data_IF_028338952155
#
_entry.id   IF_028338952155
#
_cell.length_a   1.000
_cell.length_b   1.000
_cell.length_c   1.000
_cell.angle_alpha   90.00
_cell.angle_beta   90.00
_cell.angle_gamma   90.00
#
_symmetry.space_group_name_H-M   'P 1'
#
loop_
_entity.id
_entity.type
_entity.pdbx_description
1 polymer ?
#
# COMPACT_ATOMS: atom_id res chain seq x y z
N UNK A 1 -85.64 94.21 1.17
CA UNK A 1 -86.63 93.63 2.33
C UNK A 1 -86.53 91.52 2.04
N UNK A 2 -86.44 91.38 3.39
CA UNK A 2 -86.67 89.89 3.62
C UNK A 2 -86.20 88.81 2.83
N UNK A 3 -85.64 87.90 3.89
CA UNK A 3 -85.20 86.71 3.94
C UNK A 3 -86.20 85.42 3.50
N UNK A 4 -85.49 84.62 3.77
CA UNK A 4 -85.88 82.92 3.79
C UNK A 4 -84.65 82.52 3.86
N UNK A 5 -84.63 81.77 4.77
CA UNK A 5 -83.40 80.67 5.45
C UNK A 5 -84.61 79.20 4.28
N UNK A 6 -83.64 77.95 3.81
CA UNK A 6 -83.99 76.83 3.54
C UNK A 6 -82.92 76.07 4.43
N UNK A 7 -82.41 75.58 5.64
CA UNK A 7 -81.64 74.16 5.90
C UNK A 7 -81.71 73.10 4.70
N UNK A 8 -80.39 72.84 4.71
CA UNK A 8 -79.98 71.72 3.58
C UNK A 8 -79.66 70.77 4.58
N UNK A 9 -80.09 69.50 4.77
CA UNK A 9 -80.07 68.55 5.22
C UNK A 9 -78.98 67.60 5.14
N UNK A 10 -77.82 67.16 6.00
CA UNK A 10 -76.45 66.65 6.00
C UNK A 10 -76.74 65.46 5.70
N UNK A 11 -76.61 64.71 4.70
CA UNK A 11 -76.85 63.42 4.49
C UNK A 11 -75.04 62.96 5.05
N UNK A 12 -75.21 62.35 6.01
CA UNK A 12 -73.99 61.24 7.06
C UNK A 12 -73.72 60.46 5.69
N UNK A 13 -73.00 60.33 4.75
CA UNK A 13 -72.21 59.00 3.85
C UNK A 13 -71.73 57.89 5.17
N UNK A 14 -72.40 57.14 4.82
CA UNK A 14 -71.54 55.61 5.23
C UNK A 14 -70.00 55.61 4.43
N UNK A 15 -69.20 55.87 5.30
CA UNK A 15 -67.58 54.88 5.03
C UNK A 15 -67.80 54.13 4.47
N UNK A 16 -67.04 53.65 3.35
CA UNK A 16 -67.10 52.05 2.67
C UNK A 16 -65.97 51.79 3.56
N UNK A 17 -66.32 50.70 4.33
CA UNK A 17 -65.18 49.32 5.10
C UNK A 17 -64.27 48.52 4.22
N UNK A 18 -63.70 49.37 3.18
CA UNK A 18 -63.21 48.63 2.08
C UNK A 18 -61.33 49.20 2.21
N UNK A 19 -60.92 50.28 2.48
CA UNK A 19 -59.87 51.08 2.69
C UNK A 19 -59.20 50.20 4.03
N UNK A 20 -59.72 49.54 5.55
CA UNK A 20 -59.47 48.68 6.16
C UNK A 20 -59.36 47.69 5.68
N UNK A 21 -59.94 46.72 5.38
CA UNK A 21 -59.84 45.99 4.47
C UNK A 21 -58.83 45.56 3.73
N UNK A 22 -58.08 46.56 3.08
CA UNK A 22 -57.29 46.54 2.23
C UNK A 22 -56.16 46.86 2.81
N UNK A 23 -56.03 47.48 4.04
CA UNK A 23 -54.49 47.75 4.77
C UNK A 23 -54.55 46.81 5.58
N UNK A 24 -55.51 46.12 6.38
CA UNK A 24 -55.32 44.61 6.71
C UNK A 24 -54.71 43.91 5.82
N UNK A 25 -55.53 43.54 4.99
CA UNK A 25 -54.83 42.37 3.00
C UNK A 25 -52.71 43.04 3.38
N UNK A 26 -52.76 44.07 3.22
CA UNK A 26 -51.43 44.58 2.77
C UNK A 26 -50.59 44.19 4.46
N UNK A 27 -51.23 44.52 5.55
CA UNK A 27 -50.17 43.95 6.84
C UNK A 27 -50.22 42.91 7.00
N UNK A 28 -51.07 42.20 6.23
CA UNK A 28 -50.64 40.10 6.81
C UNK A 28 -49.73 40.01 5.63
N UNK A 29 -49.43 41.15 4.02
CA UNK A 29 -48.80 40.38 3.23
C UNK A 29 -47.12 41.02 3.48
N UNK A 30 -47.02 42.00 4.60
CA UNK A 30 -46.10 42.75 4.60
C UNK A 30 -45.33 41.84 5.79
N UNK A 31 -46.24 41.03 6.83
CA UNK A 31 -45.82 40.68 7.91
C UNK A 31 -45.12 39.46 7.32
N UNK A 32 -45.88 38.68 6.19
CA UNK A 32 -45.69 37.46 5.65
C UNK A 32 -44.23 37.98 5.26
N UNK A 33 -43.82 38.71 4.49
CA UNK A 33 -42.79 39.14 3.87
C UNK A 33 -41.74 39.53 4.47
N UNK A 34 -42.22 40.29 5.65
CA UNK A 34 -40.94 40.14 6.59
C UNK A 34 -40.18 39.08 7.28
N UNK A 35 -41.45 37.92 7.42
CA UNK A 35 -41.40 36.85 8.12
C UNK A 35 -40.03 35.71 7.35
N UNK A 36 -40.25 36.30 5.79
CA UNK A 36 -39.56 35.44 4.78
C UNK A 36 -38.01 35.77 4.77
N UNK A 37 -37.73 37.74 4.73
CA UNK A 37 -36.76 38.32 5.07
C UNK A 37 -35.94 37.55 6.09
N UNK A 38 -36.82 37.83 7.49
CA UNK A 38 -36.12 37.07 8.37
C UNK A 38 -35.92 36.02 8.82
N UNK A 39 -36.71 34.80 8.13
CA UNK A 39 -35.67 33.66 7.63
C UNK A 39 -34.70 33.42 7.05
N UNK A 40 -34.68 34.10 5.71
CA UNK A 40 -33.66 34.24 4.70
C UNK A 40 -32.24 34.62 5.71
N UNK A 41 -32.45 35.83 6.34
CA UNK A 41 -31.00 36.59 6.87
C UNK A 41 -31.03 35.04 7.99
N UNK A 42 -31.63 34.49 8.78
CA UNK A 42 -31.33 33.46 9.42
C UNK A 42 -30.78 32.44 9.18
N UNK A 43 -31.68 31.84 7.83
CA UNK A 43 -30.73 30.92 6.94
C UNK A 43 -29.11 31.34 6.61
N UNK A 44 -29.15 32.50 6.68
CA UNK A 44 -27.71 32.89 5.78
C UNK A 44 -26.79 33.13 6.37
N UNK A 45 -27.20 34.05 7.81
CA UNK A 45 -26.08 34.41 9.09
C UNK A 45 -25.92 32.86 10.04
N UNK A 46 -26.79 32.56 10.26
CA UNK A 46 -26.62 31.75 11.48
C UNK A 46 -26.08 30.08 10.81
N UNK A 47 -27.39 29.52 9.72
CA UNK A 47 -26.86 28.52 9.24
C UNK A 47 -25.93 28.14 8.11
N UNK A 48 -25.57 29.52 7.69
CA UNK A 48 -24.88 29.90 6.51
C UNK A 48 -23.39 29.00 6.23
N UNK A 49 -22.83 28.93 8.03
CA UNK A 49 -22.12 28.28 7.76
C UNK A 49 -21.97 26.84 8.17
N UNK A 50 -22.95 26.65 8.33
CA UNK A 50 -23.33 24.92 8.57
C UNK A 50 -23.78 24.51 7.40
N UNK A 51 -24.32 24.92 6.47
CA UNK A 51 -24.60 24.78 5.33
C UNK A 51 -23.45 24.98 3.90
N UNK A 52 -22.73 26.08 4.37
CA UNK A 52 -21.40 25.97 3.85
C UNK A 52 -20.23 24.51 3.81
N UNK A 53 -20.21 24.38 5.70
CA UNK A 53 -19.74 23.13 5.95
C UNK A 53 -20.49 22.00 5.22
N UNK A 54 -21.54 21.72 5.20
CA UNK A 54 -22.53 20.53 4.55
C UNK A 54 -22.18 20.47 2.76
N UNK A 55 -21.91 21.98 2.09
CA UNK A 55 -21.61 21.69 1.03
C UNK A 55 -20.47 21.36 0.56
N UNK A 56 -19.19 22.22 1.20
CA UNK A 56 -18.00 21.62 1.41
C UNK A 56 -17.35 20.22 1.80
N UNK A 57 -18.43 19.61 2.67
CA UNK A 57 -18.17 18.34 3.06
C UNK A 57 -18.61 17.27 2.34
N UNK A 58 -19.50 18.10 0.92
CA UNK A 58 -20.49 17.20 -0.18
C UNK A 58 -19.29 17.28 -1.32
N UNK A 59 -18.85 18.26 -1.27
CA UNK A 59 -17.72 19.11 -2.64
C UNK A 59 -16.41 18.53 -2.14
N UNK A 60 -15.70 18.72 -1.54
CA UNK A 60 -14.30 18.40 -1.11
C UNK A 60 -14.27 17.07 -0.53
N UNK A 61 -13.65 16.29 -1.71
CA UNK A 61 -13.12 15.00 -2.06
C UNK A 61 -11.65 15.22 -1.46
N UNK A 62 -11.00 14.07 -0.79
CA UNK A 62 -9.79 14.16 -0.57
C UNK A 62 -8.86 12.97 -1.11
N UNK A 63 -7.47 13.11 -2.18
CA UNK A 63 -7.11 12.18 -2.41
C UNK A 63 -5.64 12.17 -1.40
N UNK A 64 -4.90 10.69 -1.55
CA UNK A 64 -4.17 10.97 -1.19
C UNK A 64 -2.66 10.49 -1.78
N UNK A 65 -1.59 10.99 -2.01
CA UNK A 65 -0.34 10.06 -2.31
C UNK A 65 0.53 9.95 -1.53
N UNK A 66 1.34 8.87 -2.06
CA UNK A 66 2.28 8.41 -1.19
C UNK A 66 3.75 8.50 -1.22
N UNK A 67 4.29 8.84 -0.01
CA UNK A 67 5.08 9.56 0.47
C UNK A 67 6.54 8.13 0.76
N UNK A 68 7.71 9.16 0.62
CA UNK A 68 8.85 8.26 0.44
C UNK A 68 8.84 7.70 2.25
N UNK A 69 9.48 6.12 1.99
CA UNK A 69 9.52 5.68 3.21
C UNK A 69 10.82 5.75 4.19
N UNK A 70 10.51 5.52 5.05
CA UNK A 70 12.12 5.62 6.08
C UNK A 70 13.52 5.25 4.75
N UNK A 71 14.98 5.71 5.50
CA UNK A 71 15.86 4.95 5.00
C UNK A 71 16.32 3.94 5.64
N UNK A 72 16.80 3.03 5.28
CA UNK A 72 17.35 2.05 6.78
C UNK A 72 19.16 2.43 6.39
N UNK A 73 19.62 2.31 7.51
CA UNK A 73 21.49 2.42 7.50
C UNK A 73 22.01 1.38 8.63
N UNK A 74 23.14 1.29 8.04
CA UNK A 74 23.65 0.79 9.38
C UNK A 74 24.12 1.35 10.55
N UNK A 75 25.52 0.87 11.28
CA UNK A 75 25.55 1.32 12.75
C UNK A 75 26.38 2.39 12.50
N UNK A 76 26.78 2.80 11.22
CA UNK A 76 27.90 3.54 10.92
C UNK A 76 27.25 4.96 10.51
N UNK A 77 25.99 4.17 10.10
CA UNK A 77 25.31 5.64 9.74
C UNK A 77 25.43 5.43 7.78
N UNK A 78 25.72 4.84 7.48
CA UNK A 78 26.21 4.28 6.37
C UNK A 78 24.30 4.00 5.41
N UNK A 79 24.09 4.24 3.97
CA UNK A 79 22.60 3.90 3.91
C UNK A 79 23.16 2.70 2.88
N UNK A 80 21.98 1.83 3.82
CA UNK A 80 22.07 0.45 3.27
C UNK A 80 20.65 0.40 2.24
N UNK A 81 19.70 1.23 2.55
CA UNK A 81 18.40 1.20 1.68
C UNK A 81 17.64 2.95 1.54
N UNK A 82 17.79 3.07 0.31
CA UNK A 82 17.19 4.36 0.24
C UNK A 82 15.98 4.48 -1.08
N UNK A 83 15.98 5.37 -1.21
CA UNK A 83 14.39 5.85 -2.56
C UNK A 83 15.18 6.77 -3.17
N UNK A 84 14.81 6.36 -4.59
CA UNK A 84 15.22 6.84 -6.02
C UNK A 84 13.53 7.36 -6.13
N UNK A 85 13.72 8.56 -6.66
CA UNK A 85 12.67 9.54 -7.19
C UNK A 85 12.73 9.36 -8.63
N UNK A 86 11.35 9.18 -9.23
CA UNK A 86 11.23 9.16 -10.00
C UNK A 86 10.05 10.14 -10.74
N UNK A 87 10.07 10.60 -11.88
CA UNK A 87 8.96 11.20 -12.51
C UNK A 87 8.30 10.68 -13.06
N UNK A 88 6.76 11.08 -12.40
CA UNK A 88 5.60 10.00 -12.82
C UNK A 88 4.41 11.11 -13.20
N UNK A 89 3.78 10.10 -14.61
CA UNK A 89 2.19 10.65 -15.26
C UNK A 89 1.46 9.62 -14.36
N UNK A 90 0.62 10.19 -13.65
CA UNK A 90 -0.58 10.27 -12.96
C UNK A 90 -1.75 10.06 -13.25
N UNK A 91 -3.02 9.36 -12.65
CA UNK A 91 -4.85 9.64 -13.12
C UNK A 91 -4.93 9.04 -12.26
N UNK A 92 -5.85 10.29 -11.27
CA UNK A 92 -7.08 10.17 -10.24
C UNK A 92 -8.46 10.03 -11.12
N UNK A 93 -9.31 8.90 -10.51
CA UNK A 93 -10.30 8.68 -11.29
C UNK A 93 -11.73 9.28 -10.31
N UNK A 94 -11.93 10.66 -10.95
CA UNK A 94 -13.16 11.23 -10.52
C UNK A 94 -14.37 10.33 -9.56
N UNK A 95 -15.42 10.57 -9.43
CA UNK A 95 -16.73 10.03 -8.75
C UNK A 95 -17.23 9.55 -10.31
N UNK A 96 -18.41 8.18 -10.32
CA UNK A 96 -18.81 7.90 -11.11
C UNK A 96 -18.39 7.77 -12.38
N UNK A 97 -16.69 8.26 -12.86
CA UNK A 97 -16.43 8.05 -14.03
C UNK A 97 -16.36 6.62 -14.61
N UNK A 98 -16.94 6.13 -15.74
CA UNK A 98 -16.84 5.12 -16.61
C UNK A 98 -15.99 4.53 -18.08
N UNK A 99 -15.94 3.65 -17.74
CA UNK A 99 -14.58 3.62 -19.18
C UNK A 99 -14.67 4.10 -20.30
N UNK A 100 -16.26 4.39 -20.54
CA UNK A 100 -16.79 5.30 -21.80
C UNK A 100 -16.05 6.61 -21.61
N UNK A 101 -15.56 7.62 -20.31
CA UNK A 101 -15.37 8.48 -19.80
C UNK A 101 -13.60 8.60 -19.82
N UNK A 102 -13.54 7.28 -19.60
CA UNK A 102 -11.96 7.33 -19.30
C UNK A 102 -11.18 7.15 -21.24
N UNK A 103 -11.45 6.38 -22.27
CA UNK A 103 -11.28 5.92 -23.22
C UNK A 103 -10.86 7.79 -24.02
N UNK A 104 -11.26 8.43 -24.19
CA UNK A 104 -10.90 9.39 -25.07
C UNK A 104 -9.84 10.37 -24.25
N UNK A 105 -9.73 10.20 -22.84
CA UNK A 105 -9.07 10.64 -22.06
C UNK A 105 -7.04 9.73 -22.23
N UNK A 106 -7.50 8.52 -22.56
CA UNK A 106 -6.51 7.27 -23.05
C UNK A 106 -5.95 7.77 -23.85
N UNK A 107 -6.64 8.43 -24.81
CA UNK A 107 -6.22 7.93 -26.77
C UNK A 107 -5.49 9.29 -26.71
N UNK A 108 -6.11 10.61 -25.87
CA UNK A 108 -5.39 11.81 -26.17
C UNK A 108 -3.93 11.80 -25.24
N UNK A 109 -3.70 11.18 -23.84
CA UNK A 109 -2.73 10.79 -23.72
C UNK A 109 -1.59 9.73 -24.20
N UNK A 110 -2.36 9.42 -24.96
CA UNK A 110 -1.59 7.91 -26.32
C UNK A 110 -0.43 9.72 -27.31
N UNK A 111 -1.40 9.92 -27.64
CA UNK A 111 -0.59 11.88 -28.57
C UNK A 111 0.13 11.84 -27.72
N UNK A 112 -0.06 12.40 -26.59
CA UNK A 112 0.96 13.77 -26.17
C UNK A 112 2.00 12.84 -25.18
N UNK A 113 2.08 11.77 -25.24
CA UNK A 113 3.38 10.41 -24.59
C UNK A 113 3.50 9.41 -25.13
N UNK A 114 4.54 9.13 -25.01
CA UNK A 114 5.42 7.64 -25.21
C UNK A 114 4.96 6.53 -24.14
N UNK A 115 3.96 6.11 -24.27
CA UNK A 115 4.04 5.02 -22.80
C UNK A 115 4.06 3.48 -23.59
N UNK A 116 5.42 2.46 -23.17
CA UNK A 116 5.42 1.59 -23.62
C UNK A 116 4.24 -0.02 -23.67
N UNK A 117 3.94 -0.76 -24.50
CA UNK A 117 3.10 -1.48 -23.92
C UNK A 117 3.62 -2.92 -23.55
N UNK A 118 2.36 -2.84 -22.08
CA UNK A 118 2.23 -3.88 -21.59
C UNK A 118 2.18 -5.18 -21.73
N UNK A 119 3.94 -6.20 -21.67
CA UNK A 119 3.61 -7.31 -21.86
C UNK A 119 2.98 -8.19 -21.22
N UNK A 120 1.85 -8.07 -20.46
CA UNK A 120 1.04 -8.75 -19.90
C UNK A 120 -0.76 -8.22 -20.00
N UNK A 121 -0.65 -7.48 -21.51
CA UNK A 121 -2.29 -7.02 -21.96
C UNK A 121 -2.59 -9.07 -22.53
N UNK A 122 -3.79 -8.87 -21.64
CA UNK A 122 -4.55 -9.65 -22.55
C UNK A 122 -5.82 -9.45 -23.32
N UNK A 123 -6.19 -10.34 -23.68
CA UNK A 123 -7.80 -10.19 -24.57
C UNK A 123 -8.63 -9.69 -24.18
N UNK A 124 -8.69 -10.14 -22.90
CA UNK A 124 -9.73 -8.98 -22.21
C UNK A 124 -9.52 -7.58 -21.87
N UNK A 125 -8.69 -6.91 -21.77
CA UNK A 125 -7.94 -5.66 -21.53
C UNK A 125 -7.97 -5.10 -22.84
N UNK A 126 -7.54 -5.47 -23.93
CA UNK A 126 -8.29 -4.93 -25.17
C UNK A 126 -9.76 -5.16 -25.80
N UNK A 127 -10.56 -6.28 -25.23
CA UNK A 127 -12.05 -6.04 -25.11
C UNK A 127 -12.41 -4.98 -24.38
N UNK A 128 -12.20 -4.61 -23.22
CA UNK A 128 -12.69 -3.68 -22.29
C UNK A 128 -12.11 -2.50 -22.94
N UNK A 129 -11.40 -2.18 -23.72
CA UNK A 129 -10.87 -1.03 -24.50
C UNK A 129 -11.54 -0.62 -25.58
N UNK A 130 -12.30 -1.66 -26.53
CA UNK A 130 -12.94 -1.88 -27.44
C UNK A 130 -14.23 -1.30 -27.48
N UNK A 131 -14.73 -2.07 -26.50
CA UNK A 131 -16.13 -2.05 -25.53
C UNK A 131 -16.38 -0.78 -25.06
N UNK A 132 -15.20 0.24 -24.66
CA UNK A 132 -15.47 1.12 -23.96
C UNK A 132 -15.98 2.45 -24.66
N UNK A 133 -16.23 2.14 -26.20
CA UNK A 133 -16.57 3.34 -26.83
C UNK A 133 -18.09 2.52 -27.11
N UNK A 134 -19.14 3.54 -27.18
CA UNK A 134 -20.55 3.60 -26.69
C UNK A 134 -21.30 2.43 -28.10
N UNK A 135 -20.48 2.65 -29.01
CA UNK A 135 -21.34 2.13 -30.60
C UNK A 135 -20.81 1.27 -30.51
N UNK A 136 -19.67 0.33 -29.99
CA UNK A 136 -18.66 -1.14 -30.38
C UNK A 136 -19.50 -2.16 -29.15
N UNK A 137 -19.91 -1.35 -28.07
CA UNK A 137 -20.96 -1.86 -26.57
C UNK A 137 -22.01 -2.04 -27.08
N UNK A 138 -22.82 -1.46 -28.00
CA UNK A 138 -24.34 -1.76 -28.75
C UNK A 138 -24.30 -2.74 -29.65
N UNK A 139 -23.06 -2.31 -30.72
CA UNK A 139 -22.79 -3.61 -31.05
C UNK A 139 -22.60 -5.11 -31.14
N UNK A 140 -21.86 -5.43 -30.19
CA UNK A 140 -21.43 -6.64 -29.42
C UNK A 140 -22.99 -6.87 -28.44
N UNK A 141 -23.46 -5.93 -27.76
CA UNK A 141 -24.82 -6.18 -27.46
C UNK A 141 -25.64 -6.67 -27.94
N UNK A 142 -25.95 -6.14 -29.62
CA UNK A 142 -26.57 -6.79 -30.46
C UNK A 142 -26.70 -7.93 -31.07
N UNK A 143 -25.71 -8.66 -30.74
CA UNK A 143 -25.32 -10.04 -30.90
C UNK A 143 -25.63 -10.58 -29.62
N UNK A 144 -26.18 -10.44 -29.04
CA UNK A 144 -26.62 -11.45 -27.66
C UNK A 144 -28.14 -11.68 -28.27
N UNK A 145 -28.10 -13.31 -28.01
CA UNK A 145 -29.50 -14.50 -28.46
C UNK A 145 -30.30 -13.82 -27.12
N UNK A 146 -31.55 -14.26 -26.99
CA UNK A 146 -32.39 -14.15 -26.21
C UNK A 146 -31.78 -14.49 -25.18
N UNK A 147 -31.24 -15.93 -25.26
CA UNK A 147 -30.34 -17.19 -24.61
C UNK A 147 -29.73 -16.72 -23.83
N UNK A 148 -29.06 -15.87 -24.47
CA UNK A 148 -27.40 -15.06 -23.16
C UNK A 148 -28.39 -13.87 -22.55
N UNK A 149 -29.40 -13.67 -22.77
CA UNK A 149 -30.16 -12.26 -21.87
C UNK A 149 -30.77 -13.31 -20.55
N UNK A 150 -30.37 -14.35 -20.55
CA UNK A 150 -31.20 -15.37 -19.63
C UNK A 150 -30.71 -15.83 -18.96
N UNK A 151 -30.81 -16.01 -17.33
CA UNK A 151 -30.23 -16.86 -16.18
C UNK A 151 -30.04 -18.27 -16.21
N UNK A 152 -29.36 -19.36 -15.79
CA UNK A 152 -29.80 -20.54 -15.70
C UNK A 152 -31.15 -21.34 -15.45
N UNK A 153 -32.06 -20.42 -14.70
CA UNK A 153 -33.70 -20.41 -14.81
C UNK A 153 -34.33 -20.02 -15.94
N UNK A 154 -33.80 -19.13 -16.43
CA UNK A 154 -34.71 -19.06 -17.83
C UNK A 154 -35.21 -17.31 -17.16
N UNK A 155 -34.71 -16.48 -16.41
CA UNK A 155 -35.02 -15.28 -15.82
C UNK A 155 -34.87 -14.30 -16.81
N UNK A 156 -34.56 -13.17 -17.25
CA UNK A 156 -34.16 -12.11 -17.90
C UNK A 156 -33.46 -11.58 -16.91
N UNK A 157 -31.83 -11.66 -17.38
CA UNK A 157 -30.99 -10.97 -16.81
C UNK A 157 -30.83 -9.04 -16.85
N UNK A 158 -31.08 -8.64 -15.50
CA UNK A 158 -31.48 -7.09 -15.57
C UNK A 158 -29.84 -6.32 -15.38
N UNK A 159 -28.77 -7.11 -14.56
CA UNK A 159 -27.54 -6.88 -14.04
C UNK A 159 -26.60 -6.21 -15.50
N UNK A 160 -26.25 -5.09 -15.31
CA UNK A 160 -25.85 -4.43 -16.30
C UNK A 160 -24.41 -5.13 -16.50
N UNK A 161 -23.93 -5.34 -15.41
CA UNK A 161 -22.66 -5.70 -14.91
C UNK A 161 -22.19 -7.27 -15.92
N UNK A 162 -23.11 -8.40 -15.73
CA UNK A 162 -23.66 -9.55 -16.64
C UNK A 162 -24.00 -9.21 -17.85
N UNK A 163 -24.55 -8.32 -18.06
CA UNK A 163 -25.05 -8.11 -19.58
C UNK A 163 -23.50 -7.81 -20.42
N UNK A 164 -22.86 -6.82 -19.62
CA UNK A 164 -21.55 -6.79 -20.12
C UNK A 164 -20.54 -7.68 -19.90
N UNK A 165 -20.60 -8.76 -19.12
CA UNK A 165 -19.86 -10.00 -19.44
C UNK A 165 -20.34 -10.76 -21.12
N UNK A 166 -21.35 -11.26 -21.20
CA UNK A 166 -22.30 -11.29 -21.99
C UNK A 166 -21.41 -10.80 -23.73
N UNK A 167 -21.21 -9.61 -23.60
CA UNK A 167 -20.85 -8.75 -24.45
C UNK A 167 -19.26 -8.81 -24.29
N UNK A 168 -18.55 -8.88 -23.80
CA UNK A 168 -17.29 -9.43 -23.90
C UNK A 168 -17.27 -10.60 -24.36
N UNK A 169 -17.85 -11.31 -24.55
CA UNK A 169 -17.86 -13.13 -25.05
C UNK A 169 -18.10 -12.65 -26.72
N UNK A 170 -18.70 -11.65 -27.13
CA UNK A 170 -19.15 -11.23 -28.35
C UNK A 170 -18.16 -11.18 -29.42
N UNK A 171 -17.28 -10.08 -28.70
CA UNK A 171 -16.22 -9.48 -29.08
C UNK A 171 -15.19 -10.25 -30.15
N UNK A 172 -14.95 -10.48 -31.55
CA UNK A 172 -14.09 -11.01 -32.30
C UNK A 172 -12.62 -10.74 -32.25
N UNK A 173 -12.07 -12.23 -32.35
CA UNK A 173 -10.70 -11.38 -32.17
C UNK A 173 -9.99 -10.61 -33.63
N UNK A 174 -10.90 -10.43 -34.75
CA UNK A 174 -10.45 -9.61 -35.62
C UNK A 174 -10.46 -8.07 -35.08
N UNK A 175 -11.73 -7.83 -34.38
CA UNK A 175 -12.43 -6.15 -33.48
C UNK A 175 -11.09 -5.60 -32.34
N UNK A 176 -10.04 -7.06 -31.95
CA UNK A 176 -9.19 -6.63 -31.44
C UNK A 176 -7.48 -6.69 -31.47
N UNK A 177 -7.48 -6.87 -33.04
CA UNK A 177 -6.03 -7.11 -33.60
C UNK A 177 -5.83 -5.59 -33.69
N UNK A 178 -5.43 -5.11 -32.48
CA UNK A 178 -4.94 -3.43 -32.95
C UNK A 178 -3.23 -3.55 -33.59
N UNK A 179 -2.93 -2.17 -34.08
CA UNK A 179 -1.29 -1.92 -33.80
C UNK A 179 -0.50 -1.74 -32.53
N UNK A 180 0.91 -1.40 -33.03
CA UNK A 180 1.78 -1.15 -31.79
C UNK A 180 0.99 0.23 -31.11
N UNK A 181 0.49 1.50 -31.91
CA UNK A 181 0.08 2.82 -31.19
C UNK A 181 -1.32 2.46 -30.33
N UNK A 182 -2.31 1.66 -30.99
CA UNK A 182 -3.39 1.57 -30.46
C UNK A 182 -3.17 0.34 -28.98
N UNK A 183 -2.27 -0.25 -28.97
CA UNK A 183 -1.88 -1.37 -27.94
C UNK A 183 -0.97 -0.28 -27.06
N UNK A 184 -0.64 0.78 -27.09
CA UNK A 184 -0.13 1.98 -26.04
C UNK A 184 -1.19 2.34 -25.61
N UNK A 185 -2.24 2.86 -26.12
CA UNK A 185 -3.39 3.38 -25.75
C UNK A 185 -4.19 2.30 -24.49
N UNK A 186 -4.43 1.00 -25.01
CA UNK A 186 -4.91 -0.09 -24.26
C UNK A 186 -4.38 0.03 -22.95
N UNK A 187 -2.96 0.10 -23.35
CA UNK A 187 -2.08 0.23 -22.07
C UNK A 187 -2.48 1.18 -20.90
N UNK A 188 -2.31 2.42 -21.60
CA UNK A 188 -2.51 3.49 -21.00
C UNK A 188 -4.10 3.57 -19.99
N UNK A 189 -4.95 2.78 -21.01
CA UNK A 189 -6.51 3.03 -20.76
C UNK A 189 -6.73 1.38 -19.35
N UNK A 190 -6.08 0.57 -19.40
CA UNK A 190 -6.09 -0.32 -18.69
C UNK A 190 -5.84 0.38 -17.69
N UNK A 191 -4.49 0.80 -17.09
CA UNK A 191 -4.07 1.50 -16.37
C UNK A 191 -4.86 2.52 -15.45
N UNK A 192 -5.17 3.37 -16.61
CA UNK A 192 -6.67 4.26 -15.65
C UNK A 192 -8.27 3.48 -15.25
N UNK A 193 -8.53 2.24 -16.08
CA UNK A 193 -9.41 1.74 -15.58
C UNK A 193 -9.43 0.99 -14.15
N UNK A 194 -8.45 0.64 -14.14
CA UNK A 194 -8.01 -0.18 -12.87
C UNK A 194 -8.12 0.33 -11.19
N UNK A 195 -7.63 2.21 -11.61
CA UNK A 195 -8.36 3.13 -10.75
C UNK A 195 -9.27 2.91 -9.94
N UNK A 196 -9.61 2.90 -8.92
CA UNK A 196 -10.86 3.08 -7.92
C UNK A 196 -11.55 4.57 -7.69
N UNK A 197 -12.59 4.37 -7.44
CA UNK A 197 -12.63 5.98 -7.83
C UNK A 197 -11.94 6.87 -6.58
N UNK A 198 -11.36 8.17 -6.53
CA UNK A 198 -11.05 8.91 -5.95
C UNK A 198 -9.67 8.20 -5.41
N UNK A 199 -9.03 7.67 -6.27
CA UNK A 199 -7.75 6.89 -6.03
C UNK A 199 -7.29 7.04 -7.09
N UNK A 200 -5.61 7.32 -6.82
CA UNK A 200 -4.72 7.40 -8.11
C UNK A 200 -4.08 5.84 -8.23
N UNK A 201 -3.73 6.58 -9.47
CA UNK A 201 -2.47 5.27 -10.21
C UNK A 201 -2.06 5.97 -11.14
N UNK A 202 -0.28 5.22 -11.42
CA UNK A 202 0.62 5.67 -12.52
C UNK A 202 0.17 5.50 -13.47
N UNK A 203 0.13 6.35 -14.43
CA UNK A 203 -0.08 5.85 -16.32
C UNK A 203 1.36 5.59 -16.88
N UNK A 204 2.52 6.00 -16.19
CA UNK A 204 3.92 6.40 -16.35
C UNK A 204 5.06 6.87 -15.09
N UNK A 205 5.53 5.61 -14.65
CA UNK A 205 6.54 5.99 -13.42
C UNK A 205 8.01 6.00 -13.90
N UNK A 206 7.91 4.88 -14.96
CA UNK A 206 9.48 4.25 -15.50
C UNK A 206 10.11 5.13 -16.44
N UNK A 207 11.10 5.58 -16.80
CA UNK A 207 11.72 6.50 -17.91
C UNK A 207 11.20 7.62 -18.44
N UNK A 208 10.47 8.76 -17.48
CA UNK A 208 9.06 10.03 -17.85
C UNK A 208 10.54 10.98 -17.84
N UNK A 209 10.27 11.60 -19.13
CA UNK A 209 11.19 12.80 -19.49
C UNK A 209 10.43 13.65 -18.74
N UNK A 210 11.76 14.73 -18.87
CA UNK A 210 11.15 16.10 -18.46
C UNK A 210 10.12 16.82 -19.32
N UNK A 211 10.58 16.56 -20.62
CA UNK A 211 9.76 17.42 -21.67
C UNK A 211 8.08 16.63 -21.57
N UNK A 212 7.89 15.18 -21.64
CA UNK A 212 6.42 14.65 -21.15
C UNK A 212 5.66 15.64 -19.77
N UNK A 213 6.91 15.65 -18.78
CA UNK A 213 6.10 16.14 -17.54
C UNK A 213 5.55 17.60 -18.02
N UNK A 214 6.13 18.65 -19.12
CA UNK A 214 5.77 19.90 -19.61
C UNK A 214 4.73 19.44 -20.54
N UNK A 215 4.71 18.41 -21.06
CA UNK A 215 3.33 18.38 -22.38
C UNK A 215 2.82 17.86 -21.71
N UNK A 216 2.44 16.92 -20.51
CA UNK A 216 1.18 16.74 -19.63
C UNK A 216 0.75 18.27 -18.58
N UNK A 217 1.45 18.95 -18.16
CA UNK A 217 1.32 19.87 -17.88
C UNK A 217 0.52 21.26 -18.62
N UNK A 218 1.07 21.47 -19.40
CA UNK A 218 0.30 22.08 -20.93
C UNK A 218 -0.94 22.09 -21.01
N UNK A 219 -1.48 20.42 -21.32
CA UNK A 219 -2.70 19.62 -21.66
C UNK A 219 -3.36 19.22 -20.37
N UNK A 220 -3.21 20.03 -19.33
CA UNK A 220 -4.19 18.97 -18.10
C UNK A 220 -5.29 19.53 -18.07
N UNK A 221 -6.25 20.55 -18.61
CA UNK A 221 -7.29 21.07 -18.87
C UNK A 221 -8.38 19.95 -20.00
N UNK A 222 -7.07 19.65 -20.54
CA UNK A 222 -8.32 18.26 -21.92
C UNK A 222 -8.24 16.85 -21.40
N UNK A 223 -7.30 16.63 -20.51
CA UNK A 223 -6.98 15.37 -20.00
C UNK A 223 -7.24 15.52 -18.33
N UNK A 224 -8.59 15.72 -18.07
CA UNK A 224 -9.30 15.39 -16.84
C UNK A 224 -8.68 14.25 -15.84
N UNK A 225 -8.13 14.49 -14.93
CA UNK A 225 -7.49 13.59 -13.62
C UNK A 225 -6.41 13.07 -13.76
N UNK A 226 -5.75 13.74 -15.12
CA UNK A 226 -4.38 13.21 -15.34
C UNK A 226 -3.89 14.64 -15.22
N UNK A 227 -2.12 14.33 -13.98
CA UNK A 227 -1.35 15.14 -13.65
C UNK A 227 -0.27 14.52 -13.48
N UNK A 228 0.82 15.74 -13.01
CA UNK A 228 2.13 14.93 -12.86
C UNK A 228 2.77 14.89 -11.30
N UNK A 229 3.47 13.81 -11.31
CA UNK A 229 4.11 13.67 -9.96
C UNK A 229 5.21 13.20 -9.95
N UNK A 230 5.54 12.80 -8.41
CA UNK A 230 6.76 11.91 -8.44
C UNK A 230 6.53 10.21 -7.46
N UNK A 231 7.31 9.40 -8.39
CA UNK A 231 6.70 8.25 -7.49
C UNK A 231 8.26 7.94 -7.06
N UNK A 232 8.17 6.75 -6.07
CA UNK A 232 9.49 6.78 -5.03
C UNK A 232 9.54 5.13 -5.21
N UNK A 233 10.71 4.49 -5.83
CA UNK A 233 11.20 3.32 -5.73
C UNK A 233 12.27 2.89 -4.49
N UNK A 234 12.05 1.47 -4.37
CA UNK A 234 13.30 1.27 -3.05
C UNK A 234 14.79 1.07 -3.83
N UNK A 235 15.53 1.60 -3.14
CA UNK A 235 16.81 1.23 -4.27
C UNK A 235 17.74 0.20 -2.88
N UNK A 236 18.01 -0.56 -2.90
CA UNK A 236 18.50 -1.63 -2.25
C UNK A 236 20.49 -1.82 -2.75
N UNK A 237 20.89 -0.85 -3.95
CA UNK A 237 22.21 -1.26 -4.55
C UNK A 237 23.57 -1.34 -4.13
N UNK A 238 23.27 -0.60 -2.31
CA UNK A 238 24.00 -0.61 -1.14
C UNK A 238 24.05 -1.20 -0.19
N UNK A 239 23.21 -2.28 -0.43
CA UNK A 239 23.05 -3.52 0.91
C UNK A 239 23.82 -4.71 0.74
N UNK A 240 24.37 -4.89 -0.31
CA UNK A 240 25.73 -6.32 -0.28
C UNK A 240 25.01 -7.25 0.15
N UNK A 241 25.58 -7.92 1.20
CA UNK A 241 25.66 -9.44 1.58
C UNK A 241 24.34 -8.91 2.67
N UNK A 242 23.56 -7.81 3.26
CA UNK A 242 22.37 -7.90 3.71
C UNK A 242 21.15 -7.57 3.22
N UNK A 243 21.37 -7.97 1.64
CA UNK A 243 19.93 -7.39 0.75
C UNK A 243 19.10 -8.55 1.19
N UNK A 244 18.97 -10.02 1.64
CA UNK A 244 18.22 -10.94 1.32
C UNK A 244 17.59 -10.76 3.13
N UNK A 245 18.18 -10.05 4.31
CA UNK A 245 17.85 -9.96 5.66
C UNK A 245 16.76 -8.44 5.58
N UNK A 246 17.19 -7.46 4.65
CA UNK A 246 16.60 -6.52 4.62
C UNK A 246 14.74 -6.31 4.35
N UNK A 247 14.84 -7.45 3.31
CA UNK A 247 13.94 -8.15 2.58
C UNK A 247 13.28 -7.13 1.55
N UNK A 248 11.73 -6.78 1.24
CA UNK A 248 11.37 -6.71 -0.06
C UNK A 248 10.30 -6.19 0.12
N UNK A 249 9.80 -5.16 -1.17
CA UNK A 249 8.54 -4.26 -0.68
C UNK A 249 8.04 -4.47 -1.90
N UNK A 250 6.46 -4.63 -1.67
CA UNK A 250 5.55 -4.85 -2.69
C UNK A 250 5.28 -3.37 -4.17
N UNK A 251 5.47 -4.26 -4.84
CA UNK A 251 4.95 -3.06 -6.42
C UNK A 251 3.83 -2.61 -5.97
N UNK A 252 3.50 -1.14 -7.12
CA UNK A 252 2.25 -0.78 -6.91
C UNK A 252 0.96 -1.70 -7.63
N UNK A 253 1.92 -2.46 -8.50
CA UNK A 253 0.71 -3.33 -9.48
C UNK A 253 0.62 -4.52 -7.93
N UNK A 254 1.31 -5.26 -7.75
CA UNK A 254 1.05 -6.28 -6.93
C UNK A 254 0.13 -5.30 -5.48
N UNK A 255 -0.08 -4.15 -5.28
CA UNK A 255 0.15 -3.78 -4.34
C UNK A 255 -0.06 -4.32 -2.77
N UNK A 256 -1.60 -4.44 -1.80
CA UNK A 256 -1.03 -4.93 -0.52
C UNK A 256 -1.53 -7.09 -0.50
N UNK A 257 -0.73 -7.31 -0.03
CA UNK A 257 -0.15 -8.85 0.18
C UNK A 257 -1.78 -9.39 0.55
N UNK A 258 -2.77 -10.40 -0.69
CA UNK A 258 -3.81 -11.01 -0.40
C UNK A 258 -4.51 -11.64 0.88
N UNK A 259 -3.04 -12.57 1.37
CA UNK A 259 -3.36 -12.58 2.83
C UNK A 259 -4.12 -12.00 3.89
N UNK A 260 -3.26 -10.21 3.77
CA UNK A 260 -3.08 -9.49 5.19
C UNK A 260 -4.19 -7.95 4.32
N UNK A 261 -5.06 -8.15 3.42
CA UNK A 261 -5.60 -6.69 2.88
C UNK A 261 -6.17 -6.13 3.49
N UNK A 262 -6.94 -7.22 4.25
CA UNK A 262 -8.33 -6.67 5.44
C UNK A 262 -7.38 -5.92 6.58
N UNK A 263 -6.53 -6.72 6.93
CA UNK A 263 -5.50 -5.82 8.31
C UNK A 263 -5.11 -4.51 7.70
N UNK A 264 -4.13 -4.13 6.40
CA UNK A 264 -3.83 -3.05 5.89
C UNK A 264 -5.22 -2.22 5.61
N UNK A 265 -6.07 -2.62 4.96
CA UNK A 265 -7.33 -1.59 4.63
C UNK A 265 -7.81 -1.19 5.98
N UNK A 266 -7.92 -1.96 7.09
CA UNK A 266 -8.36 -0.82 8.47
C UNK A 266 -7.37 -0.06 8.99
N UNK A 267 -6.21 -0.21 8.86
CA UNK A 267 -4.74 0.61 9.47
C UNK A 267 -5.13 1.85 8.19
N UNK A 268 -5.74 1.92 7.32
CA UNK A 268 -6.20 2.98 6.42
C UNK A 268 -5.58 2.93 5.31
N UNK A 269 -4.98 1.94 4.87
CA UNK A 269 -3.87 1.74 3.37
C UNK A 269 -5.00 1.88 2.43
N UNK A 270 -4.58 1.60 0.86
CA UNK A 270 -4.73 1.22 -0.01
C UNK A 270 -4.74 0.41 -0.99
N UNK A 271 -5.20 -0.44 -1.43
CA UNK A 271 -5.40 -1.51 -2.42
C UNK A 271 -3.95 -1.94 -2.81
N UNK A 272 -3.52 -0.47 -3.76
CA UNK A 272 -2.40 -0.08 -4.69
C UNK A 272 -1.64 0.13 -3.62
N UNK A 273 -1.50 -0.04 -2.21
CA UNK A 273 -0.07 0.77 -1.23
C UNK A 273 1.12 -0.24 -1.61
N UNK A 274 2.14 0.62 -1.52
CA UNK A 274 3.50 -0.85 -0.93
C UNK A 274 3.40 -0.52 -0.09
N UNK A 275 3.59 -1.90 0.86
CA UNK A 275 3.91 -2.02 1.61
C UNK A 275 5.34 -3.49 1.77
N UNK A 276 5.98 -3.55 2.68
CA UNK A 276 7.06 -4.16 3.02
C UNK A 276 6.52 -6.11 3.00
N UNK A 277 6.89 -6.44 2.51
CA UNK A 277 6.37 -8.41 2.31
C UNK A 277 7.16 -9.13 2.85
N UNK A 278 8.29 -8.93 3.41
CA UNK A 278 9.52 -9.64 4.14
C UNK A 278 10.48 -9.09 4.79
N UNK A 279 11.01 -9.60 5.70
CA UNK A 279 11.91 -9.16 6.50
C UNK A 279 11.60 -8.06 7.22
N UNK A 280 13.05 -7.04 7.51
CA UNK A 280 13.01 -5.90 8.24
C UNK A 280 11.53 -4.87 7.28
N UNK A 281 11.67 -4.99 5.66
CA UNK A 281 10.66 -4.39 5.44
C UNK A 281 9.14 -4.51 6.04
N UNK A 282 9.41 -5.69 6.04
CA UNK A 282 7.67 -5.69 6.56
C UNK A 282 7.77 -5.55 7.95
N UNK A 283 8.70 -5.98 9.03
CA UNK A 283 8.82 -5.94 10.53
C UNK A 283 9.01 -4.85 10.89
N UNK A 284 9.03 -3.74 10.22
CA UNK A 284 9.19 -2.18 10.48
C UNK A 284 8.60 -1.72 9.41
N UNK A 285 7.24 -2.19 9.26
CA UNK A 285 6.31 -1.53 8.30
C UNK A 285 5.92 -0.23 8.83
N UNK A 286 5.20 -0.25 10.03
CA UNK A 286 4.89 0.61 10.79
C UNK A 286 5.72 2.28 11.04
N UNK A 287 7.08 2.28 10.82
CA UNK A 287 8.10 2.27 11.20
C UNK A 287 8.48 3.25 9.95
N UNK A 288 8.90 2.35 8.73
CA UNK A 288 9.13 2.79 7.27
C UNK A 288 8.38 3.55 6.61
N UNK A 289 7.30 3.34 6.65
CA UNK A 289 6.27 3.73 6.31
C UNK A 289 5.61 5.14 6.21
N UNK A 290 5.65 6.03 5.40
CA UNK A 290 5.58 7.89 5.34
C UNK A 290 4.09 8.10 5.55
N UNK A 291 4.08 9.14 5.86
CA UNK A 291 2.18 9.79 5.89
C UNK A 291 2.13 10.38 4.71
N UNK A 292 1.05 9.78 4.10
CA UNK A 292 0.29 10.18 2.48
C UNK A 292 0.16 11.95 2.45
N UNK A 293 0.83 12.35 1.49
CA UNK A 293 0.00 13.73 1.17
C UNK A 293 -1.25 14.00 0.79
N UNK A 294 -2.13 14.56 1.33
CA UNK A 294 -3.25 15.04 0.80
C UNK A 294 -3.61 15.92 0.13
N UNK A 295 -4.57 15.83 -0.95
CA UNK A 295 -4.86 17.14 -1.54
C UNK A 295 -6.47 16.74 -1.66
N UNK A 296 -7.12 18.42 -1.64
CA UNK A 296 -8.38 18.70 -1.89
C UNK A 296 -8.68 18.52 -3.61
N UNK A 297 -9.80 17.96 -3.89
CA UNK A 297 -10.80 17.97 -5.40
C UNK A 297 -11.87 18.33 -5.48
N UNK A 298 -11.95 19.27 -6.41
CA UNK A 298 -13.03 19.58 -6.91
C UNK A 298 -13.78 19.18 -7.65
N UNK A 299 -14.85 18.65 -7.89
CA UNK A 299 -16.02 18.19 -8.82
C UNK A 299 -16.50 18.80 -9.50
N UNK A 300 -16.73 18.50 -11.12
CA UNK A 300 -17.91 18.78 -12.19
C UNK A 300 -19.11 18.31 -11.21
N UNK A 301 -20.00 18.66 -11.99
CA UNK A 301 -21.54 18.41 -12.22
C UNK A 301 -21.34 16.45 -12.60
N UNK A 302 -20.55 16.46 -13.38
CA UNK A 302 -20.48 15.02 -14.17
C UNK A 302 -18.99 14.36 -13.20
N UNK A 303 -18.95 14.47 -11.89
CA UNK A 303 -17.90 13.67 -11.24
C UNK A 303 -16.36 13.77 -11.32
N UNK A 304 -15.91 14.70 -13.16
CA UNK A 304 -14.90 15.07 -13.24
C UNK A 304 -13.99 15.95 -12.47
N UNK A 305 -12.67 15.56 -12.02
CA UNK A 305 -12.07 16.36 -11.44
C UNK A 305 -11.33 18.12 -12.30
N UNK A 306 -11.85 18.57 -11.83
CA UNK A 306 -11.49 20.20 -12.47
C UNK A 306 -10.48 21.10 -11.58
N UNK A 307 -10.19 21.10 -10.74
CA UNK A 307 -8.82 21.25 -9.60
C UNK A 307 -8.69 20.87 -8.21
N UNK A 308 -7.25 20.90 -7.81
CA UNK A 308 -6.27 19.58 -7.09
C UNK A 308 -5.76 20.67 -6.22
N UNK A 309 -6.12 20.43 -4.87
CA UNK A 309 -5.04 21.25 -4.18
C UNK A 309 -4.30 20.89 -3.31
N UNK A 310 -3.53 21.09 -2.64
CA UNK A 310 -2.60 20.47 -1.69
C UNK A 310 -3.48 20.92 0.05
N UNK A 311 -3.36 19.72 0.17
CA UNK A 311 -3.78 19.96 2.10
C UNK A 311 -2.77 19.69 2.88
N UNK A 312 -1.89 19.00 3.15
CA UNK A 312 -0.56 18.42 3.22
C UNK A 312 0.48 17.83 2.23
N UNK A 313 1.65 18.09 2.63
CA UNK A 313 2.62 17.11 1.97
C UNK A 313 2.80 16.28 2.36
N UNK A 314 2.52 15.17 3.12
CA UNK A 314 2.94 14.17 3.67
C UNK A 314 4.10 14.30 4.28
N UNK A 315 4.56 13.36 5.02
CA UNK A 315 5.82 12.82 5.71
C UNK A 315 6.32 11.99 5.45
N UNK A 316 7.66 11.89 5.14
CA UNK A 316 8.63 10.53 5.03
C UNK A 316 8.56 9.73 6.27
N UNK A 317 8.80 8.27 5.88
CA UNK A 317 8.41 7.37 7.11
C UNK A 317 9.90 7.15 7.76
N UNK A 318 9.87 7.29 9.02
CA UNK A 318 11.05 7.22 9.92
C UNK A 318 12.12 6.72 9.44
N UNK A 319 13.19 7.05 9.67
CA UNK A 319 14.10 5.79 9.21
C UNK A 319 14.43 4.55 9.94
N UNK A 320 15.42 3.69 9.61
CA UNK A 320 16.14 2.16 10.83
C UNK A 320 17.15 2.28 10.40
N UNK A 321 17.67 2.33 11.99
CA UNK A 321 19.50 2.43 12.36
C UNK A 321 19.50 1.00 12.62
N UNK A 322 20.32 -0.09 11.97
CA UNK A 322 20.52 -1.40 12.51
C UNK A 322 21.98 -1.27 13.19
N UNK A 323 21.60 -2.56 14.30
CA UNK A 323 23.37 -2.46 14.76
C UNK A 323 24.20 -3.69 14.12
N UNK A 324 24.10 -3.62 13.05
CA UNK A 324 24.82 -4.33 11.63
C UNK A 324 25.69 -3.63 11.60
N UNK A 325 27.22 -3.62 11.40
CA UNK A 325 28.34 -2.89 10.30
C UNK A 325 28.40 -3.17 9.33
N UNK A 326 28.17 -2.73 8.00
CA UNK A 326 28.17 -3.24 6.64
C UNK A 326 29.98 -3.53 6.13
N UNK A 327 30.86 -3.20 6.83
CA UNK A 327 32.21 -3.43 6.64
C UNK A 327 32.71 -4.62 7.28
N UNK A 328 32.24 -4.56 9.09
CA UNK A 328 32.95 -5.39 9.48
C UNK A 328 31.56 -6.85 9.05
N UNK A 329 30.27 -6.65 8.57
CA UNK A 329 29.71 -7.98 7.93
C UNK A 329 30.34 -8.35 6.96
N UNK A 330 30.67 -7.47 5.72
CA UNK A 330 31.40 -8.03 4.47
C UNK A 330 33.42 -8.64 4.85
N UNK A 331 33.81 -7.92 6.35
CA UNK A 331 34.69 -8.96 6.40
C UNK A 331 34.16 -10.49 7.17
N UNK A 332 33.23 -10.33 7.78
CA UNK A 332 32.71 -11.73 7.99
C UNK A 332 32.60 -12.67 7.15
N UNK A 333 31.87 -12.30 5.97
CA UNK A 333 31.19 -13.11 4.65
C UNK A 333 32.53 -13.85 4.00
N UNK A 334 33.92 -12.52 3.79
CA UNK A 334 34.75 -13.19 3.37
C UNK A 334 35.40 -13.88 3.90
N UNK A 335 35.74 -14.30 5.33
CA UNK A 335 36.31 -14.85 6.15
C UNK A 335 35.61 -16.44 6.17
N UNK A 336 34.29 -16.42 5.99
CA UNK A 336 33.69 -17.85 6.63
C UNK A 336 33.81 -18.33 5.45
N UNK A 337 32.89 -17.52 3.59
CA UNK A 337 33.25 -18.13 2.40
C UNK A 337 34.60 -18.88 2.21
N UNK A 338 35.82 -17.93 2.53
CA UNK A 338 37.25 -18.62 2.58
C UNK A 338 37.67 -19.90 3.45
N UNK A 339 37.16 -19.82 4.65
CA UNK A 339 37.44 -21.41 5.07
C UNK A 339 36.87 -21.93 4.62
N UNK A 340 35.32 -21.70 4.73
CA UNK A 340 34.52 -23.24 4.47
C UNK A 340 34.49 -23.52 3.28
N UNK A 341 34.66 -23.03 2.14
CA UNK A 341 34.97 -23.50 0.95
C UNK A 341 36.44 -24.27 0.99
N UNK A 342 37.54 -24.18 1.69
CA UNK A 342 38.21 -24.85 2.16
C UNK A 342 38.25 -26.27 2.40
N UNK A 343 37.30 -25.90 3.65
CA UNK A 343 37.03 -27.09 4.78
C UNK A 343 36.30 -28.01 4.21
N UNK A 344 35.08 -27.53 3.37
CA UNK A 344 34.32 -28.65 2.37
C UNK A 344 35.29 -29.30 1.34
N UNK A 345 36.16 -28.70 1.15
CA UNK A 345 37.26 -29.30 0.50
C UNK A 345 38.25 -30.76 0.52
N UNK A 346 38.32 -30.39 1.89
CA UNK A 346 39.63 -31.15 2.83
C UNK A 346 39.26 -31.85 4.09
N UNK A 347 38.17 -31.45 5.18
CA UNK A 347 37.98 -32.20 5.87
C UNK A 347 36.76 -32.48 5.84
N UNK A 348 35.62 -31.62 5.77
CA UNK A 348 34.33 -31.99 6.01
C UNK A 348 33.42 -31.44 4.51
N UNK A 349 33.31 -32.63 4.07
CA UNK A 349 32.95 -32.81 2.49
C UNK A 349 31.60 -32.98 2.49
N UNK A 350 30.82 -33.22 3.82
CA UNK A 350 29.86 -33.84 3.85
C UNK A 350 29.05 -32.74 4.53
N UNK A 351 29.89 -31.38 5.31
CA UNK A 351 29.46 -30.23 5.62
C UNK A 351 28.19 -29.40 4.63
N UNK A 352 26.98 -29.31 4.84
CA UNK A 352 26.22 -28.65 4.03
C UNK A 352 25.85 -27.37 4.66
N UNK A 353 26.39 -26.57 5.62
CA UNK A 353 25.88 -25.31 5.95
C UNK A 353 27.00 -24.99 7.01
N UNK A 354 27.30 -23.29 7.31
CA UNK A 354 28.09 -22.56 7.93
C UNK A 354 27.67 -21.97 8.45
N UNK A 355 27.39 -20.99 9.74
CA UNK A 355 27.00 -19.86 9.81
C UNK A 355 27.75 -19.19 10.86
N UNK A 356 28.01 -17.74 11.12
CA UNK A 356 28.31 -17.16 12.01
C UNK A 356 27.50 -16.07 12.28
N UNK A 357 27.33 -15.84 13.70
CA UNK A 357 26.24 -14.37 14.25
C UNK A 357 27.72 -14.29 15.20
N UNK A 358 28.24 -12.96 14.84
CA UNK A 358 29.07 -11.98 15.79
C UNK A 358 27.69 -11.11 17.18
N UNK A 359 27.91 -11.19 18.32
CA UNK A 359 27.00 -10.09 18.86
C UNK A 359 27.42 -9.52 19.94
N UNK A 360 27.41 -8.17 20.47
CA UNK A 360 27.93 -7.55 21.88
C UNK A 360 27.41 -8.28 22.38
N UNK A 361 28.09 -9.05 23.84
CA UNK A 361 27.26 -9.63 24.46
C UNK A 361 26.57 -8.60 25.89
N UNK A 362 27.00 -7.37 26.15
CA UNK A 362 26.59 -6.47 27.05
C UNK A 362 25.72 -5.64 26.54
N UNK A 363 24.93 -5.59 25.17
CA UNK A 363 23.96 -5.22 25.23
C UNK A 363 23.03 -5.63 24.03
N UNK A 364 23.40 -7.57 23.83
CA UNK A 364 22.70 -8.09 22.61
C UNK A 364 22.35 -7.62 21.21
N UNK A 365 23.13 -6.71 21.31
CA UNK A 365 23.56 -6.20 19.39
C UNK A 365 23.65 -6.99 18.44
N UNK A 366 23.49 -7.35 17.35
CA UNK A 366 23.55 -8.04 16.68
C UNK A 366 24.81 -7.52 15.71
N UNK A 367 26.00 -7.50 15.53
CA UNK A 367 27.30 -6.69 15.02
C UNK A 367 27.33 -7.06 13.46
N UNK A 368 27.11 -8.61 13.21
CA UNK A 368 27.64 -9.39 11.76
C UNK A 368 26.69 -10.79 12.10
N UNK A 369 25.75 -11.08 10.93
CA UNK A 369 25.70 -12.56 10.50
C UNK A 369 25.72 -12.61 9.26
N UNK A 370 26.21 -14.18 8.87
CA UNK A 370 26.62 -14.62 7.83
C UNK A 370 26.23 -16.14 7.68
N UNK A 371 25.93 -16.87 6.56
CA UNK A 371 25.75 -17.84 6.50
C UNK A 371 26.39 -18.60 5.11
N UNK A 372 26.64 -19.40 4.91
CA UNK A 372 27.06 -20.38 3.60
C UNK A 372 26.57 -21.69 3.56
N UNK A 373 26.01 -21.95 2.42
CA UNK A 373 25.62 -23.37 1.82
C UNK A 373 26.13 -24.40 0.98
N UNK A 374 26.35 -25.37 1.10
CA UNK A 374 27.12 -26.34 0.70
C UNK A 374 26.67 -27.20 -0.25
N UNK A 375 25.91 -27.18 -1.41
CA UNK A 375 25.69 -28.53 -2.30
C UNK A 375 26.42 -29.64 -2.57
N UNK A 376 26.48 -30.43 -2.01
CA UNK A 376 26.59 -31.86 -1.64
C UNK A 376 26.52 -32.72 -3.48
N UNK A 377 25.79 -31.92 -4.42
CA UNK A 377 25.88 -32.94 -5.65
C UNK A 377 26.38 -32.08 -6.69
N UNK A 378 26.75 -30.68 -6.41
CA UNK A 378 27.83 -29.84 -7.11
C UNK A 378 29.08 -29.53 -6.74
N UNK A 379 29.01 -29.98 -5.45
CA UNK A 379 30.16 -29.16 -4.55
C UNK A 379 30.33 -27.60 -4.52
N UNK A 380 29.41 -26.66 -5.48
CA UNK A 380 29.40 -25.21 -4.67
C UNK A 380 29.27 -24.85 -3.55
N UNK A 381 29.60 -23.65 -3.11
CA UNK A 381 29.09 -23.02 -1.75
C UNK A 381 29.03 -21.47 -2.33
N UNK A 382 27.65 -21.26 -1.69
CA UNK A 382 26.64 -20.48 -1.83
C UNK A 382 26.44 -19.51 -0.91
N UNK A 383 26.12 -17.83 -0.72
CA UNK A 383 25.74 -17.79 0.19
C UNK A 383 24.20 -17.96 0.72
N UNK A 384 24.06 -18.07 1.86
CA UNK A 384 23.08 -18.29 2.87
C UNK A 384 23.01 -17.43 4.26
N UNK A 385 22.44 -16.27 3.63
CA UNK A 385 22.50 -15.16 5.05
C UNK A 385 21.00 -15.20 5.60
N UNK A 386 20.39 -15.86 5.39
CA UNK A 386 19.01 -15.86 6.38
C UNK A 386 18.60 -17.01 6.85
N UNK A 387 19.91 -18.16 6.75
CA UNK A 387 19.75 -19.68 7.09
C UNK A 387 20.10 -19.62 9.10
N UNK A 388 20.82 -18.76 9.07
CA UNK A 388 21.17 -18.48 10.74
C UNK A 388 19.98 -18.18 11.51
N UNK A 389 18.81 -17.86 10.36
CA UNK A 389 17.39 -17.39 11.27
C UNK A 389 16.52 -18.47 10.83
N UNK A 390 16.78 -18.98 10.01
CA UNK A 390 15.66 -20.48 9.24
C UNK A 390 15.76 -21.17 9.33
N UNK A 391 17.33 -22.01 9.69
CA UNK A 391 17.44 -23.16 9.66
C UNK A 391 17.22 -23.79 11.24
N UNK A 392 17.22 -25.02 11.31
CA UNK A 392 17.34 -25.95 12.56
C UNK A 392 18.62 -26.89 12.51
N UNK A 393 19.18 -26.92 13.53
CA UNK A 393 20.32 -27.73 13.08
C UNK A 393 20.12 -28.36 14.96
N UNK A 394 20.87 -29.60 14.86
CA UNK A 394 21.30 -29.90 16.58
C UNK A 394 21.94 -29.49 16.92
N UNK A 395 22.08 -28.99 18.08
CA UNK A 395 22.94 -28.09 18.86
C UNK A 395 24.14 -28.84 19.43
N UNK A 396 24.59 -30.26 19.49
CA UNK A 396 25.14 -30.78 20.27
C UNK A 396 24.97 -30.37 21.40
N UNK A 397 26.65 -30.04 22.08
CA UNK A 397 27.03 -29.96 23.26
C UNK A 397 27.03 -28.41 23.84
N UNK A 398 26.22 -27.50 22.69
CA UNK A 398 26.09 -26.07 22.59
C UNK A 398 24.99 -25.90 23.83
N UNK A 399 23.94 -27.09 23.66
CA UNK A 399 22.42 -27.04 24.64
C UNK A 399 23.26 -27.00 26.20
N UNK A 400 23.90 -27.16 26.28
CA UNK A 400 24.55 -27.35 28.12
C UNK A 400 24.65 -25.67 28.61
N UNK A 401 24.94 -24.98 27.91
CA UNK A 401 24.74 -23.82 28.71
C UNK A 401 23.22 -23.51 28.48
N UNK A 402 21.99 -23.65 27.50
CA UNK A 402 20.76 -23.36 27.56
C UNK A 402 20.28 -24.64 29.57
N UNK A 403 20.39 -25.77 28.98
CA UNK A 403 20.05 -26.21 30.46
C UNK A 403 20.96 -25.47 31.99
N UNK A 404 21.98 -25.18 32.12
CA UNK A 404 22.34 -24.49 32.81
C UNK A 404 21.93 -23.25 33.56
N UNK A 405 21.48 -21.99 32.44
CA UNK A 405 21.07 -21.52 32.45
C UNK A 405 19.42 -21.25 33.28
N UNK A 406 18.64 -22.87 32.36
CA UNK A 406 17.61 -23.26 32.82
C UNK A 406 17.49 -23.59 34.15
N UNK A 407 18.49 -24.24 34.84
CA UNK A 407 19.32 -24.52 36.18
C UNK A 407 19.14 -23.26 37.12
N UNK A 408 19.88 -22.41 36.79
CA UNK A 408 19.91 -21.09 38.00
C UNK A 408 18.88 -20.40 37.48
N UNK A 409 17.83 -20.35 36.72
CA UNK A 409 16.45 -19.56 36.84
C UNK A 409 15.54 -20.24 37.62
N UNK A 410 15.41 -21.21 37.34
CA UNK A 410 14.98 -22.16 38.25
C UNK A 410 15.13 -22.49 39.93
N UNK A 411 16.17 -22.12 39.71
CA UNK A 411 16.79 -22.09 40.98
C UNK A 411 16.82 -23.24 41.88
N UNK A 412 17.02 -24.67 40.84
CA UNK A 412 17.50 -25.48 40.69
C UNK A 412 19.30 -25.57 41.59
N UNK A 413 19.74 -25.36 40.80
CA UNK A 413 21.49 -24.45 40.46
C UNK A 413 21.42 -23.12 41.08
N UNK A 414 22.33 -23.57 42.20
CA UNK A 414 22.54 -22.23 43.32
C UNK A 414 24.31 -21.51 42.84
N UNK A 415 25.12 -20.55 42.55
CA UNK A 415 26.27 -20.41 42.29
C UNK A 415 26.95 -21.22 41.72
N UNK A 416 28.54 -21.53 42.29
CA UNK A 416 29.21 -22.73 41.47
C UNK A 416 29.31 -24.01 42.51
N UNK A 417 27.46 -24.74 42.26
CA UNK A 417 27.57 -26.25 42.80
C UNK A 417 28.25 -27.30 42.49
N UNK A 418 28.61 -27.99 43.30
CA UNK A 418 29.53 -29.25 43.17
C UNK A 418 28.32 -30.42 42.77
N UNK A 419 28.74 -31.19 41.62
CA UNK A 419 27.90 -32.25 41.30
C UNK A 419 28.95 -33.30 41.15
N UNK A 420 28.25 -34.72 41.10
CA UNK A 420 28.80 -35.67 41.01
C UNK A 420 28.28 -36.42 39.29
N UNK A 421 29.50 -36.56 38.65
CA UNK A 421 29.08 -37.35 37.08
C UNK A 421 29.43 -38.51 37.54
N UNK A 422 27.80 -39.03 37.00
CA UNK A 422 27.19 -40.29 37.04
C UNK A 422 26.84 -40.77 35.80
N UNK A 423 26.94 -42.18 35.15
CA UNK A 423 26.45 -42.36 34.54
C UNK A 423 24.32 -42.66 34.36
N UNK A 424 24.01 -41.87 33.64
CA UNK A 424 22.64 -41.68 33.47
C UNK A 424 22.08 -43.24 32.56
N UNK A 425 20.84 -43.73 33.50
CA UNK A 425 19.88 -44.78 33.34
C UNK A 425 18.86 -44.10 32.65
N UNK A 426 18.63 -44.41 31.20
CA UNK A 426 17.33 -44.53 30.63
C UNK A 426 16.74 -45.31 30.10
N UNK A 427 15.35 -45.70 31.00
CA UNK A 427 14.60 -46.90 30.13
C UNK A 427 14.74 -47.53 29.22
N UNK A 428 14.95 -48.61 28.38
CA UNK A 428 15.39 -48.74 26.94
C UNK A 428 15.96 -48.25 26.38
N UNK A 429 17.45 -47.62 27.07
CA UNK A 429 18.86 -47.46 26.25
C UNK A 429 19.90 -47.84 27.08
N UNK A 430 20.87 -47.59 26.54
CA UNK A 430 22.60 -48.22 27.29
C UNK A 430 22.84 -46.74 27.86
N UNK A 431 23.23 -47.08 29.14
CA UNK A 431 23.89 -46.39 30.14
C UNK A 431 24.62 -45.21 29.31
N UNK A 432 24.07 -43.43 29.86
CA UNK A 432 24.54 -42.97 28.99
C UNK A 432 25.55 -42.03 30.17
N UNK A 433 27.32 -42.05 29.74
CA UNK A 433 28.16 -41.88 30.72
C UNK A 433 29.11 -40.50 29.71
N UNK A 434 29.55 -39.63 30.79
CA UNK A 434 30.96 -38.79 30.29
C UNK A 434 32.15 -39.76 29.34
N UNK A 435 32.51 -39.43 28.04
CA UNK A 435 33.43 -40.17 27.81
C UNK A 435 34.29 -40.28 28.10
N UNK A 436 35.01 -39.30 28.73
CA UNK A 436 36.19 -39.34 30.15
C UNK A 436 36.09 -39.87 30.91
N UNK A 437 35.00 -40.20 31.71
CA UNK A 437 34.61 -40.54 32.80
C UNK A 437 33.63 -41.38 33.11
N UNK A 438 34.12 -42.39 32.36
CA UNK A 438 33.14 -43.89 31.62
C UNK A 438 32.68 -44.51 33.45
N UNK A 439 33.72 -44.75 34.05
CA UNK A 439 33.50 -45.43 35.81
C UNK A 439 32.26 -44.71 36.14
N UNK A 440 32.39 -43.75 36.15
CA UNK A 440 31.33 -42.55 37.13
C UNK A 440 31.97 -42.38 38.73
N UNK A 441 31.31 -41.16 39.39
CA UNK A 441 31.82 -40.87 40.54
C UNK A 441 32.92 -39.70 40.50
N UNK A 442 33.16 -38.86 39.99
CA UNK A 442 34.13 -37.86 39.58
C UNK A 442 33.40 -36.78 39.82
N UNK A 443 33.66 -35.96 40.93
CA UNK A 443 33.28 -34.66 41.43
C UNK A 443 33.79 -33.32 40.20
N UNK A 444 32.78 -32.46 40.27
CA UNK A 444 33.11 -30.97 39.62
C UNK A 444 32.30 -30.04 39.60
N UNK A 445 32.73 -28.68 39.75
CA UNK A 445 32.37 -28.07 39.79
C UNK A 445 31.77 -27.33 38.70
N UNK A 446 30.57 -26.81 38.24
CA UNK A 446 29.51 -26.29 37.34
C UNK A 446 30.33 -25.70 36.19
N UNK A 447 31.02 -24.69 36.62
CA UNK A 447 32.33 -23.81 36.23
C UNK A 447 33.36 -24.87 35.07
N UNK A 448 33.65 -26.17 35.60
CA UNK A 448 34.30 -27.08 34.75
C UNK A 448 33.72 -27.86 33.70
N UNK A 449 32.38 -27.83 34.00
CA UNK A 449 31.86 -28.73 32.96
C UNK A 449 31.68 -27.88 31.33
N UNK A 450 31.86 -26.74 31.17
CA UNK A 450 32.55 -26.00 29.97
C UNK A 450 33.85 -26.41 29.61
N UNK A 451 34.68 -26.44 30.25
CA UNK A 451 36.04 -27.55 30.07
C UNK A 451 35.80 -29.00 29.09
N UNK A 452 35.18 -29.57 29.62
CA UNK A 452 34.40 -31.10 29.01
C UNK A 452 34.15 -30.72 27.87
N UNK A 453 33.08 -29.50 27.57
CA UNK A 453 32.50 -29.23 26.17
C UNK A 453 33.32 -29.11 25.00
N UNK A 454 34.16 -28.40 25.39
CA UNK A 454 35.35 -27.78 24.58
C UNK A 454 36.46 -29.05 23.93
N UNK A 455 36.02 -30.42 24.46
CA UNK A 455 37.57 -31.57 23.63
C UNK A 455 36.89 -32.39 22.91
N UNK A 456 35.07 -32.16 22.84
CA UNK A 456 34.26 -33.07 22.28
C UNK A 456 34.42 -32.39 20.69
#
# INVERSE_FOLDING_TARGET
IKKTDAAAKSQRGRKPHIPFRLNLLFFVIFTLFVSLIVRLGYLQIVEGEEFNKKITANSSLQITTPSPRGQIYDSQGKVLVSNKANLAITYTRGKNIEGKDILPIANKVNELINVPVDPNLTDRDKKDYWLANPENLKAAQARLTDQDKEDEKGNKITDEGTLYAKAVEKVTPEEIAFDDRTLQAVTIFKRMNAASQMNTVFIKNEGVTEGEIATIGEHTAEISGVSTGTDWTRDYSQSGALRSLLGTVSTEKQGLPAEEVDEYLKKGYARNDRVGTSYLEKQYEDVLQGKKAKSEVVLDNNGKIVSQTPISKGEKGSNLKLTIDSNFQNKVDEILQRNYSQIVKTIGPYSENAYVVAMNPQTGAILAMSGFHHDLATGEVTPNPLAPILNSEVPGSVVKAGTLTAGYETGVIKGNDVLTDEAILLAGSNPKASWWNASGGTTMQLTEIGRASCRE
#
